data_IF_764427866352
#
_entry.id   IF_764427866352
#
_cell.length_a   1.000
_cell.length_b   1.000
_cell.length_c   1.000
_cell.angle_alpha   90.00
_cell.angle_beta   90.00
_cell.angle_gamma   90.00
#
_symmetry.space_group_name_H-M   'P 1'
#
loop_
_entity.id
_entity.type
_entity.pdbx_description
1 polymer ?
#
# COMPACT_ATOMS: atom_id res chain seq x y z
N UNK A 1 -4.34 41.44 48.57
CA UNK A 1 -3.64 41.02 48.61
C UNK A 1 -4.69 39.39 48.51
N UNK A 2 -5.31 39.23 47.39
CA UNK A 2 -6.10 38.21 47.20
C UNK A 2 -5.40 37.17 45.64
N UNK A 3 -4.77 35.79 45.87
CA UNK A 3 -3.97 35.36 45.39
C UNK A 3 -4.82 34.75 44.40
N UNK A 4 -4.49 34.87 43.02
CA UNK A 4 -5.24 34.32 41.71
C UNK A 4 -4.05 32.72 41.98
N UNK A 5 -5.02 31.64 42.31
CA UNK A 5 -4.85 30.43 42.39
C UNK A 5 -5.03 29.98 40.90
N UNK A 6 -3.80 30.11 39.22
CA UNK A 6 -3.72 29.72 38.50
C UNK A 6 -4.67 28.25 38.26
N UNK A 7 -5.70 28.46 37.87
CA UNK A 7 -6.99 27.23 37.86
C UNK A 7 -5.86 26.38 36.34
N UNK A 8 -4.82 25.53 37.12
CA UNK A 8 -4.44 25.14 35.22
C UNK A 8 -5.76 23.95 34.91
N UNK A 9 -6.36 23.98 34.06
CA UNK A 9 -7.17 23.47 32.85
C UNK A 9 -7.02 21.96 32.78
N UNK A 10 -7.76 21.25 33.91
CA UNK A 10 -6.57 19.48 33.93
C UNK A 10 -7.26 19.11 32.30
N UNK A 11 -7.79 19.77 31.13
CA UNK A 11 -8.38 19.66 30.02
C UNK A 11 -7.17 19.62 29.11
N UNK A 12 -6.61 20.70 29.65
CA UNK A 12 -5.39 20.73 28.38
C UNK A 12 -4.23 20.09 28.78
N UNK A 13 -3.95 19.68 30.28
CA UNK A 13 -3.19 18.59 30.61
C UNK A 13 -3.47 17.59 30.49
N UNK A 14 -4.58 17.17 30.46
CA UNK A 14 -5.05 15.66 29.64
C UNK A 14 -4.99 15.41 28.26
N UNK A 15 -4.81 16.89 27.42
CA UNK A 15 -4.34 16.59 26.04
C UNK A 15 -3.37 16.62 25.82
N UNK A 16 -1.92 17.24 26.55
CA UNK A 16 -0.51 17.69 26.86
C UNK A 16 -0.11 16.14 27.04
N UNK A 17 -0.95 15.25 27.99
CA UNK A 17 -0.54 13.98 28.49
C UNK A 17 -0.73 13.24 27.35
N UNK A 18 -1.95 13.44 26.60
CA UNK A 18 -2.18 12.29 25.34
C UNK A 18 -1.30 12.45 24.49
N UNK A 19 -0.98 13.40 24.10
CA UNK A 19 0.00 13.73 22.96
C UNK A 19 1.54 13.18 23.47
N UNK A 20 1.63 13.54 24.47
CA UNK A 20 3.16 13.01 25.06
C UNK A 20 3.13 11.36 24.65
N UNK A 21 1.68 10.73 24.91
CA UNK A 21 1.94 9.13 24.51
C UNK A 21 2.11 8.58 22.79
N UNK A 22 1.35 9.64 21.96
CA UNK A 22 1.30 9.29 20.68
C UNK A 22 2.67 8.95 19.91
N UNK A 23 2.22 8.03 19.28
CA UNK A 23 3.85 7.69 18.27
C UNK A 23 3.09 8.24 16.70
N UNK A 24 4.23 9.27 15.74
CA UNK A 24 4.08 9.44 14.65
C UNK A 24 4.74 8.36 13.59
N UNK A 25 4.05 7.93 13.26
CA UNK A 25 4.50 6.96 11.88
C UNK A 25 4.08 7.46 10.15
N UNK A 26 4.83 6.79 9.43
CA UNK A 26 4.95 6.99 8.15
C UNK A 26 4.77 5.50 7.97
N UNK A 27 3.44 5.44 6.56
CA UNK A 27 2.79 4.16 5.95
C UNK A 27 3.72 4.13 4.43
N UNK A 28 4.01 2.97 4.25
CA UNK A 28 4.67 2.53 3.34
C UNK A 28 3.66 1.49 2.31
N UNK A 29 2.58 1.64 1.65
CA UNK A 29 1.86 0.93 1.49
C UNK A 29 2.17 0.24 -0.43
N UNK A 30 1.97 -1.06 -0.13
CA UNK A 30 2.22 -2.01 -1.04
C UNK A 30 1.08 -2.01 -2.49
N UNK A 31 1.36 -2.27 -2.99
CA UNK A 31 0.41 -1.96 -4.54
C UNK A 31 -0.02 -3.70 -5.08
N UNK A 32 -1.27 -4.50 -5.35
CA UNK A 32 -1.48 -6.18 -5.13
C UNK A 32 -2.91 -5.74 -5.61
N UNK A 33 -4.09 -5.15 -6.40
CA UNK A 33 -4.77 -5.63 -6.44
C UNK A 33 -5.71 -5.65 -5.56
N UNK A 34 -6.97 -6.46 -5.56
CA UNK A 34 -7.72 -6.88 -4.56
C UNK A 34 -7.25 -7.65 -3.27
N UNK A 35 -5.92 -7.82 -3.15
CA UNK A 35 -4.66 -8.35 -1.98
C UNK A 35 -5.18 -6.83 -1.32
N UNK A 36 -5.08 -5.99 -1.79
CA UNK A 36 -5.21 -4.26 -1.00
C UNK A 36 -6.17 -4.38 -0.36
N UNK A 37 -7.07 -5.13 -0.10
CA UNK A 37 -8.09 -5.23 1.11
C UNK A 37 -7.56 -5.99 2.45
N UNK A 38 -6.50 -6.39 2.26
CA UNK A 38 -5.21 -6.26 3.52
C UNK A 38 -4.83 -5.67 3.87
N UNK A 39 -4.59 -4.31 3.54
CA UNK A 39 -3.78 -2.88 3.44
C UNK A 39 -5.14 -2.04 4.10
N UNK A 40 -6.71 -2.17 3.56
CA UNK A 40 -7.78 -1.98 4.18
C UNK A 40 -8.12 -2.29 5.64
N UNK A 41 -7.96 -3.59 5.87
CA UNK A 41 -7.80 -4.32 7.41
C UNK A 41 -6.68 -3.53 8.30
N UNK A 42 -5.53 -3.76 7.93
CA UNK A 42 -4.19 -2.64 8.50
C UNK A 42 -4.68 -1.27 8.92
N UNK A 43 -4.81 -0.88 7.76
CA UNK A 43 -5.25 1.02 7.90
C UNK A 43 -6.41 1.09 9.34
N UNK A 44 -7.81 0.05 9.11
CA UNK A 44 -8.75 0.20 10.17
C UNK A 44 -8.11 0.61 11.56
N UNK A 45 -7.47 -0.84 11.71
CA UNK A 45 -6.63 -1.16 13.08
C UNK A 45 -5.78 0.24 13.30
N UNK A 46 -4.98 0.30 12.71
CA UNK A 46 -4.30 1.78 12.93
C UNK A 46 -4.96 2.66 13.38
N UNK A 47 -6.26 3.08 12.73
CA UNK A 47 -7.11 4.32 12.99
C UNK A 47 -7.76 4.64 14.24
N UNK A 48 -8.02 2.71 14.17
CA UNK A 48 -8.59 2.95 16.01
C UNK A 48 -8.05 3.18 16.67
N UNK A 49 -6.49 3.22 16.43
CA UNK A 49 -5.64 3.41 17.84
C UNK A 49 -5.02 4.90 18.32
N UNK A 50 -5.80 5.00 19.41
CA UNK A 50 -5.41 6.76 19.23
C UNK A 50 -4.20 7.16 19.94
N UNK A 51 -3.70 6.44 19.83
CA UNK A 51 -2.12 6.32 20.26
C UNK A 51 -1.05 6.80 18.94
N UNK A 52 -1.55 5.94 17.85
CA UNK A 52 -1.29 6.13 16.95
C UNK A 52 -1.06 7.31 15.97
N UNK A 53 -0.49 8.23 15.44
CA UNK A 53 -0.65 9.64 14.10
C UNK A 53 0.23 9.21 13.17
N UNK A 54 -1.09 9.35 11.55
CA UNK A 54 -0.04 9.25 10.82
C UNK A 54 0.53 10.55 10.12
N UNK A 55 1.49 10.69 10.04
CA UNK A 55 2.19 11.87 9.40
C UNK A 55 2.56 11.74 7.63
N UNK A 56 2.29 10.54 7.29
CA UNK A 56 2.88 10.76 5.83
C UNK A 56 2.11 9.18 5.05
N UNK A 57 1.64 9.36 4.05
CA UNK A 57 1.69 7.88 3.02
C UNK A 57 2.10 7.89 1.90
N UNK A 58 2.88 6.54 1.49
CA UNK A 58 3.23 6.45 -0.01
C UNK A 58 2.94 5.53 -0.67
N UNK A 59 2.18 5.34 -1.60
CA UNK A 59 1.43 4.50 -2.30
C UNK A 59 1.36 3.84 -3.44
N UNK A 60 0.95 2.77 -3.58
CA UNK A 60 1.58 2.02 -5.12
C UNK A 60 -0.02 1.67 -5.50
N UNK A 61 -0.08 1.69 -6.33
CA UNK A 61 -1.85 0.81 -7.31
C UNK A 61 -2.87 0.66 -6.29
N UNK A 62 -3.28 -0.60 -5.47
CA UNK A 62 -4.15 -0.51 -4.78
C UNK A 62 -3.67 0.26 -3.17
N UNK A 63 -2.33 0.26 -3.19
CA UNK A 63 -1.83 1.04 -1.68
C UNK A 63 -2.50 2.24 -2.10
N UNK A 64 -1.72 3.00 -3.25
CA UNK A 64 -2.23 4.43 -4.15
C UNK A 64 -4.03 4.45 -3.92
N UNK A 65 -4.80 3.70 -4.17
CA UNK A 65 -5.73 3.64 -3.73
C UNK A 65 -6.70 3.95 -2.46
N UNK A 66 -5.95 2.90 -1.55
CA UNK A 66 -6.41 3.18 -0.02
C UNK A 66 -5.54 4.40 0.81
N UNK A 67 -4.26 4.68 0.02
CA UNK A 67 -3.94 6.04 0.27
C UNK A 67 -4.47 7.26 0.31
N UNK A 68 -5.28 7.48 -0.68
CA UNK A 68 -6.23 8.55 -1.27
C UNK A 68 -7.78 8.63 0.02
N UNK A 69 -7.69 7.35 -0.63
CA UNK A 69 -9.15 7.38 0.07
C UNK A 69 -9.76 7.55 1.66
N UNK A 70 -8.16 6.83 2.10
CA UNK A 70 -7.95 7.34 3.75
C UNK A 70 -7.63 8.87 3.78
N UNK A 71 -6.86 9.90 3.43
CA UNK A 71 -6.26 11.15 3.24
C UNK A 71 -7.66 11.77 2.86
N UNK A 72 -8.45 11.69 2.37
CA UNK A 72 -9.91 12.23 1.93
C UNK A 72 -10.95 12.45 2.93
N UNK A 73 -10.75 10.82 3.57
CA UNK A 73 -11.43 10.38 4.92
C UNK A 73 -11.36 10.83 6.30
N UNK A 74 -9.81 11.35 6.43
CA UNK A 74 -9.09 11.83 7.65
C UNK A 74 -9.41 13.07 7.62
N UNK A 75 -9.47 14.30 6.68
CA UNK A 75 -9.68 15.10 6.10
C UNK A 75 -11.16 16.05 6.20
N UNK A 76 -12.20 15.12 5.99
CA UNK A 76 -13.59 15.04 6.21
C UNK A 76 -14.14 14.94 7.35
N UNK A 77 -13.62 13.56 7.94
CA UNK A 77 -14.53 12.86 8.95
C UNK A 77 -13.70 12.72 10.14
N UNK A 78 -11.96 12.84 9.85
CA UNK A 78 -10.97 11.99 11.11
C UNK A 78 -11.08 10.77 10.59
N UNK A 79 -10.51 10.17 11.86
CA UNK A 79 -9.80 8.71 11.83
C UNK A 79 -11.38 7.81 11.46
N UNK A 80 -12.38 8.10 11.91
CA UNK A 80 -13.69 7.11 11.97
C UNK A 80 -14.10 7.88 10.52
N UNK A 81 -14.03 8.88 10.05
CA UNK A 81 -14.40 9.34 8.63
C UNK A 81 -13.62 8.41 7.39
N UNK A 82 -11.86 8.07 7.22
CA UNK A 82 -11.18 7.40 6.98
C UNK A 82 -11.72 6.00 7.03
N UNK A 83 -11.74 5.48 8.26
CA UNK A 83 -12.36 3.94 8.34
C UNK A 83 -14.06 3.68 7.34
N UNK A 84 -14.77 4.30 7.91
CA UNK A 84 -16.07 4.84 7.10
C UNK A 84 -15.44 4.67 5.02
N UNK A 85 -14.66 6.01 4.19
CA UNK A 85 -14.33 5.88 3.33
C UNK A 85 -13.87 4.93 3.08
N UNK A 86 -12.79 3.69 3.30
CA UNK A 86 -11.91 2.68 3.27
C UNK A 86 -13.20 1.76 2.92
N UNK A 87 -13.98 1.39 3.67
CA UNK A 87 -15.19 0.49 3.88
C UNK A 87 -16.33 0.51 2.41
N UNK A 88 -16.54 2.07 2.43
CA UNK A 88 -17.05 2.38 0.60
C UNK A 88 -16.17 2.04 -0.39
N UNK A 89 -14.87 2.36 -0.22
CA UNK A 89 -13.98 1.77 -1.47
C UNK A 89 -14.37 0.70 -1.73
N UNK A 90 -14.22 -0.36 -0.95
CA UNK A 90 -13.51 -1.79 -1.31
C UNK A 90 -15.28 -2.25 -1.34
N UNK A 91 -16.23 -1.84 -0.94
CA UNK A 91 -18.13 -2.42 -1.26
C UNK A 91 -17.80 -2.05 -2.40
N UNK A 92 -17.86 -0.71 -2.69
CA UNK A 92 -17.73 -0.37 -4.46
C UNK A 92 -17.02 -1.05 -5.12
N UNK A 93 -15.72 -1.59 -4.99
CA UNK A 93 -15.18 -2.55 -6.22
C UNK A 93 -15.66 -3.75 -5.81
N UNK A 94 -16.16 -4.11 -5.00
CA UNK A 94 -17.12 -5.61 -4.88
C UNK A 94 -18.12 -5.45 -5.77
N UNK A 95 -19.10 -4.24 -5.63
CA UNK A 95 -20.14 -4.02 -6.43
C UNK A 95 -19.88 -3.91 -7.88
N UNK A 96 -18.56 -3.30 -8.39
CA UNK A 96 -18.22 -3.05 -9.77
C UNK A 96 -18.01 -4.44 -10.35
N UNK A 97 -17.49 -5.14 -9.57
CA UNK A 97 -16.47 -5.95 -9.92
C UNK A 97 -18.04 -7.39 -9.88
N UNK A 98 -19.22 -7.33 -10.14
CA UNK A 98 -20.26 -8.02 -9.63
C UNK A 98 -20.29 -8.50 -10.95
N UNK A 99 -20.51 -7.53 -11.70
CA UNK A 99 -20.88 -8.00 -13.10
C UNK A 99 -19.88 -8.65 -14.06
N UNK A 100 -18.11 -8.49 -13.49
CA UNK A 100 -17.18 -9.04 -14.04
C UNK A 100 -17.07 -10.48 -14.53
N UNK A 101 -16.66 -11.19 -15.70
CA UNK A 101 -16.33 -12.52 -15.66
C UNK A 101 -15.42 -13.26 -15.21
N UNK A 102 -14.92 -12.60 -13.87
CA UNK A 102 -13.81 -12.98 -13.28
C UNK A 102 -14.45 -13.64 -12.17
N UNK A 103 -14.76 -14.96 -11.82
CA UNK A 103 -15.97 -15.74 -10.52
C UNK A 103 -15.11 -17.10 -10.85
N UNK A 104 -14.92 -17.47 -9.52
CA UNK A 104 -14.35 -18.58 -9.14
C UNK A 104 -15.10 -19.58 -9.28
N UNK A 105 -15.12 -20.72 -9.88
CA UNK A 105 -15.73 -22.13 -10.10
C UNK A 105 -17.01 -22.50 -9.12
N UNK A 106 -17.68 -23.20 -9.22
CA UNK A 106 -18.59 -23.79 -7.72
C UNK A 106 -17.41 -24.65 -6.95
N UNK A 107 -16.58 -25.58 -7.62
CA UNK A 107 -15.83 -26.16 -7.49
C UNK A 107 -14.55 -25.57 -6.28
N UNK A 108 -14.15 -24.45 -7.22
CA UNK A 108 -13.28 -23.27 -5.82
C UNK A 108 -13.75 -22.69 -4.57
N UNK A 109 -15.17 -22.57 -5.27
CA UNK A 109 -16.16 -21.98 -3.88
C UNK A 109 -15.99 -22.92 -2.88
N UNK A 110 -16.55 -24.51 -3.25
CA UNK A 110 -16.57 -25.54 -2.42
C UNK A 110 -15.33 -25.94 -1.46
N UNK A 111 -14.54 -25.66 -1.92
CA UNK A 111 -12.90 -26.32 -1.86
C UNK A 111 -12.09 -25.10 -0.61
N UNK A 112 -13.06 -23.76 -1.00
CA UNK A 112 -12.43 -22.64 -0.10
C UNK A 112 -11.38 -21.93 -0.66
N UNK A 113 -11.34 -22.16 -1.93
CA UNK A 113 -9.99 -21.63 -2.78
C UNK A 113 -10.60 -20.24 -3.52
N UNK A 114 -9.60 -19.59 -3.46
CA UNK A 114 -10.08 -17.74 -3.76
C UNK A 114 -9.43 -17.42 -5.18
N UNK A 115 -8.52 -18.60 -5.87
CA UNK A 115 -7.86 -18.10 -6.95
C UNK A 115 -9.34 -18.00 -8.08
N UNK A 116 -8.48 -17.49 -9.16
CA UNK A 116 -9.28 -17.23 -10.25
C UNK A 116 -8.56 -18.22 -11.85
N UNK A 117 -7.60 -19.12 -11.49
CA UNK A 117 -6.80 -19.94 -12.30
C UNK A 117 -7.76 -20.79 -12.91
N UNK A 118 -8.87 -21.19 -12.89
CA UNK A 118 -9.73 -22.35 -12.98
C UNK A 118 -11.23 -21.53 -13.75
N UNK A 119 -11.19 -20.30 -13.79
CA UNK A 119 -12.13 -19.78 -13.61
C UNK A 119 -12.09 -19.03 -15.63
N UNK A 120 -13.34 -19.82 -16.71
CA UNK A 120 -13.15 -19.49 -17.71
C UNK A 120 -12.91 -18.22 -18.49
N UNK A 121 -13.70 -17.45 -17.80
CA UNK A 121 -13.42 -15.50 -18.10
C UNK A 121 -12.19 -15.64 -17.73
N UNK A 122 -11.37 -16.00 -16.64
CA UNK A 122 -10.10 -14.96 -16.41
C UNK A 122 -9.30 -15.87 -17.27
N UNK A 123 -9.25 -17.06 -17.71
CA UNK A 123 -8.84 -18.17 -18.77
C UNK A 123 -8.44 -17.60 -19.95
N UNK A 124 -9.85 -17.18 -20.70
CA UNK A 124 -10.20 -16.48 -21.76
C UNK A 124 -9.32 -14.87 -21.57
N UNK A 125 -9.29 -14.36 -20.89
CA UNK A 125 -9.26 -12.83 -20.67
C UNK A 125 -7.02 -12.80 -20.64
N UNK A 126 -7.22 -13.49 -19.81
CA UNK A 126 -5.36 -13.99 -19.62
C UNK A 126 -5.01 -14.31 -20.92
N UNK A 127 -5.36 -15.14 -22.11
CA UNK A 127 -5.07 -15.29 -23.12
C UNK A 127 -5.07 -14.33 -24.61
N UNK A 128 -6.24 -13.83 -24.27
CA UNK A 128 -6.83 -12.54 -24.90
C UNK A 128 -5.75 -11.40 -25.13
N UNK A 129 -5.45 -11.18 -23.55
CA UNK A 129 -4.37 -10.07 -22.74
C UNK A 129 -3.34 -9.98 -23.31
N UNK A 130 -2.98 -11.33 -24.06
CA UNK A 130 -1.47 -11.90 -24.44
C UNK A 130 -1.19 -11.43 -25.83
N UNK A 131 -2.62 -11.53 -26.66
CA UNK A 131 -2.63 -11.14 -28.25
C UNK A 131 -2.92 -10.29 -28.58
N UNK A 132 -4.19 -9.47 -27.97
CA UNK A 132 -4.26 -8.36 -28.44
C UNK A 132 -4.17 -7.19 -27.04
N UNK A 133 -3.97 -5.76 -27.59
CA UNK A 133 -3.42 -4.87 -26.66
C UNK A 133 -4.74 -3.89 -26.30
N UNK A 134 -4.44 -3.42 -25.02
CA UNK A 134 -5.94 -3.00 -24.63
C UNK A 134 -6.62 -1.94 -25.20
N UNK A 135 -5.71 -1.18 -26.31
CA UNK A 135 -6.31 -0.39 -26.72
C UNK A 135 -7.00 -0.74 -28.57
N UNK A 136 -7.29 -2.07 -28.12
CA UNK A 136 -7.89 -2.63 -29.36
C UNK A 136 -9.14 -3.45 -28.46
N UNK A 137 -8.98 -3.92 -27.53
CA UNK A 137 -9.86 -4.80 -26.28
C UNK A 137 -10.77 -3.83 -25.80
N UNK A 138 -10.25 -2.61 -25.39
CA UNK A 138 -11.13 -1.34 -24.52
C UNK A 138 -11.09 -0.27 -25.21
N UNK A 139 -11.43 0.23 -27.01
CA UNK A 139 -11.00 1.23 -27.48
C UNK A 139 -11.26 2.76 -26.61
N UNK A 140 -12.61 2.50 -26.07
CA UNK A 140 -12.95 3.50 -25.08
C UNK A 140 -12.49 3.93 -23.96
N UNK A 141 -11.39 3.45 -23.18
CA UNK A 141 -10.82 3.31 -22.12
C UNK A 141 -11.66 2.97 -20.84
N UNK A 142 -12.69 2.23 -21.28
CA UNK A 142 -13.71 2.08 -19.88
C UNK A 142 -13.20 1.44 -18.86
N UNK A 143 -12.85 2.43 -17.84
CA UNK A 143 -12.22 2.03 -16.83
C UNK A 143 -13.03 2.11 -15.12
N UNK A 144 -14.02 1.29 -14.71
CA UNK A 144 -14.97 1.36 -13.45
C UNK A 144 -14.23 1.86 -12.09
N UNK A 145 -12.99 1.45 -11.83
CA UNK A 145 -12.48 2.37 -10.86
C UNK A 145 -12.24 3.62 -11.05
N UNK A 146 -12.32 4.60 -12.22
CA UNK A 146 -12.27 6.14 -12.44
C UNK A 146 -13.51 6.30 -11.95
N UNK A 147 -14.72 5.68 -12.10
CA UNK A 147 -16.09 6.35 -11.62
C UNK A 147 -16.37 6.55 -10.14
N UNK A 148 -16.16 4.64 -9.63
CA UNK A 148 -15.14 5.13 -8.26
C UNK A 148 -14.84 5.62 -7.41
N UNK A 149 -13.54 6.11 -7.59
CA UNK A 149 -12.67 6.66 -7.21
C UNK A 149 -13.44 8.25 -7.16
N UNK A 150 -13.18 8.72 -8.15
CA UNK A 150 -14.39 9.70 -8.56
C UNK A 150 -15.27 10.53 -7.59
N UNK A 151 -16.02 9.56 -7.58
CA UNK A 151 -17.65 9.51 -6.69
C UNK A 151 -17.21 9.60 -5.19
N UNK A 152 -16.49 9.02 -5.02
CA UNK A 152 -16.00 8.77 -3.13
C UNK A 152 -15.07 9.82 -2.81
N UNK A 153 -13.97 10.10 -3.49
CA UNK A 153 -12.82 11.24 -3.16
C UNK A 153 -12.98 12.64 -3.94
N UNK A 154 -13.21 13.83 -3.20
CA UNK A 154 -12.93 15.21 -3.71
C UNK A 154 -11.53 15.86 -3.85
N UNK A 155 -11.10 15.09 -4.72
CA UNK A 155 -9.93 15.53 -4.88
C UNK A 155 -9.26 17.00 -4.85
N UNK A 156 -10.55 18.06 -5.25
CA UNK A 156 -10.29 19.52 -4.89
C UNK A 156 -10.02 19.51 -3.32
N UNK A 157 -10.84 19.26 -2.37
CA UNK A 157 -10.40 19.41 -1.20
C UNK A 157 -9.11 18.29 -0.82
N UNK A 158 -8.69 17.29 -0.99
CA UNK A 158 -7.10 16.92 -1.04
C UNK A 158 -6.68 17.31 -1.27
N UNK A 159 -6.21 18.33 -2.73
CA UNK A 159 -5.00 19.47 -2.72
C UNK A 159 -4.94 20.14 -2.13
N UNK A 160 -6.22 21.42 -0.96
CA UNK A 160 -6.07 22.30 -1.07
C UNK A 160 -6.17 21.79 1.01
N UNK A 161 -6.75 20.72 1.06
CA UNK A 161 -6.41 20.24 3.21
C UNK A 161 -5.11 20.11 3.65
N UNK A 162 -4.55 21.14 4.23
CA UNK A 162 -4.00 20.82 5.22
C UNK A 162 -3.55 19.19 5.67
N UNK A 163 -4.11 18.23 5.43
CA UNK A 163 -3.10 17.01 5.87
C UNK A 163 -2.36 16.37 5.58
N UNK A 164 -2.69 14.72 5.96
CA UNK A 164 -1.45 13.88 5.94
C UNK A 164 -0.11 13.99 4.47
N UNK A 165 0.83 14.12 4.54
CA UNK A 165 1.32 14.17 3.39
C UNK A 165 1.08 12.91 2.72
N UNK A 166 0.88 13.02 1.23
CA UNK A 166 0.25 12.04 0.43
C UNK A 166 1.70 11.78 -0.74
N UNK A 167 1.85 10.35 -1.38
CA UNK A 167 2.85 10.31 -2.42
C UNK A 167 2.03 9.06 -2.73
N UNK A 168 2.16 9.39 -4.55
CA UNK A 168 1.37 8.23 -5.24
C UNK A 168 2.69 7.91 -6.29
N UNK A 169 3.17 6.75 -6.54
CA UNK A 169 3.94 6.34 -7.13
C UNK A 169 3.54 5.82 -8.14
N UNK A 170 4.08 6.27 -9.89
CA UNK A 170 3.66 5.68 -11.24
C UNK A 170 5.05 5.57 -11.81
N UNK A 171 4.90 4.65 -13.34
CA UNK A 171 5.82 4.21 -13.73
C UNK A 171 5.91 5.51 -15.24
N UNK A 172 6.53 6.25 -15.54
CA UNK A 172 6.41 6.49 -16.76
C UNK A 172 7.02 5.89 -17.95
N UNK A 173 5.95 5.85 -18.72
CA UNK A 173 6.18 4.47 -20.22
C UNK A 173 7.77 4.92 -20.65
N UNK A 174 7.71 6.13 -21.24
CA UNK A 174 8.94 6.51 -22.44
C UNK A 174 9.99 6.55 -21.54
N UNK A 175 10.21 6.52 -20.15
CA UNK A 175 11.72 6.79 -20.13
C UNK A 175 11.96 5.78 -18.80
N UNK A 176 10.70 4.85 -18.45
CA UNK A 176 10.82 3.94 -17.62
C UNK A 176 11.25 4.42 -15.78
N UNK A 177 10.80 5.23 -16.21
CA UNK A 177 11.46 6.08 -14.38
C UNK A 177 10.43 6.14 -13.47
N UNK A 178 10.87 6.31 -12.25
CA UNK A 178 9.73 6.38 -11.49
C UNK A 178 9.34 8.04 -11.51
N UNK A 179 7.86 7.91 -11.36
CA UNK A 179 7.25 9.63 -11.34
C UNK A 179 6.43 9.16 -9.97
N UNK A 180 6.89 10.53 -9.33
CA UNK A 180 6.03 10.65 -7.29
C UNK A 180 5.72 11.70 -7.68
N UNK A 181 3.87 11.46 -7.25
CA UNK A 181 2.72 12.31 -7.30
C UNK A 181 2.61 12.84 -5.76
N UNK A 182 2.39 14.34 -5.78
CA UNK A 182 2.42 14.70 -4.56
C UNK A 182 0.96 15.16 -3.94
N UNK A 183 0.48 14.92 -2.85
CA UNK A 183 -0.93 15.52 -2.57
C UNK A 183 -0.92 17.31 -3.35
N UNK A 184 -0.85 18.00 -3.70
CA UNK A 184 -0.70 19.47 -3.63
C UNK A 184 -1.18 19.09 -5.71
N UNK A 185 -0.60 18.77 -6.22
CA UNK A 185 -0.95 18.16 -7.43
C UNK A 185 -2.15 16.72 -7.64
N UNK A 186 -2.62 16.45 -6.78
CA UNK A 186 -3.54 15.18 -6.57
C UNK A 186 -4.84 15.27 -7.70
N UNK A 187 -4.43 14.10 -8.73
CA UNK A 187 -5.95 14.05 -9.80
C UNK A 187 -6.53 12.54 -9.78
N UNK A 188 -7.25 12.51 -9.91
CA UNK A 188 -7.80 10.87 -10.47
C UNK A 188 -7.53 10.11 -11.05
N UNK A 189 -6.66 10.56 -12.29
CA UNK A 189 -5.54 10.14 -13.54
C UNK A 189 -4.17 9.89 -12.79
N UNK A 190 -3.94 10.64 -11.93
CA UNK A 190 -2.27 10.49 -11.02
C UNK A 190 -2.60 8.99 -10.50
N UNK A 191 -3.84 8.88 -9.42
CA UNK A 191 -4.19 7.22 -8.83
C UNK A 191 -4.24 6.10 -10.23
N UNK A 192 -5.17 6.66 -10.93
CA UNK A 192 -5.26 5.77 -12.13
C UNK A 192 -3.97 4.90 -12.56
N UNK A 193 -3.00 6.22 -12.95
CA UNK A 193 -1.90 6.00 -13.45
C UNK A 193 -1.03 4.90 -12.32
N UNK A 194 -0.99 5.05 -11.35
CA UNK A 194 -0.64 4.06 -10.70
C UNK A 194 -1.33 2.62 -10.21
N UNK A 195 -2.29 2.62 -10.70
CA UNK A 195 -3.12 1.15 -10.90
C UNK A 195 -3.08 0.80 -12.56
N UNK A 196 -1.98 1.13 -13.24
CA UNK A 196 -2.80 0.93 -14.64
C UNK A 196 -1.44 0.05 -15.39
N UNK A 197 -2.34 -1.38 -14.92
CA UNK A 197 -1.58 -2.68 -15.59
C UNK A 197 -1.72 -2.65 -16.82
N UNK A 198 -0.12 -2.88 -17.64
CA UNK A 198 0.01 -2.54 -19.70
C UNK A 198 -1.27 -3.45 -20.11
N UNK A 199 -1.67 -4.60 -19.30
CA UNK A 199 -2.48 -5.81 -20.37
C UNK A 199 -4.00 -5.45 -19.93
N UNK A 200 -4.42 -4.35 -19.00
CA UNK A 200 -5.62 -4.53 -18.80
C UNK A 200 -6.10 -3.09 -19.32
N UNK A 201 -5.09 -2.36 -19.05
CA UNK A 201 -5.67 -0.88 -19.27
C UNK A 201 -4.66 -0.03 -20.40
N UNK A 202 -4.71 0.96 -20.71
CA UNK A 202 -4.27 1.84 -21.73
C UNK A 202 -3.82 2.69 -20.90
N UNK A 203 -2.34 3.07 -21.34
CA UNK A 203 -1.62 4.06 -20.77
C UNK A 203 -2.60 5.35 -19.80
N UNK A 204 -2.00 5.87 -18.85
CA UNK A 204 -2.82 7.03 -18.56
C UNK A 204 -2.12 8.15 -19.00
N UNK A 205 -2.99 8.95 -19.62
CA UNK A 205 -1.99 10.54 -20.11
C UNK A 205 -2.46 11.40 -18.89
N UNK A 206 -1.01 12.25 -18.69
CA UNK A 206 -0.90 13.26 -18.00
C UNK A 206 0.09 14.12 -18.16
N UNK A 207 -0.39 15.24 -18.62
CA UNK A 207 0.55 16.50 -19.14
C UNK A 207 1.70 16.11 -20.62
N UNK A 208 1.13 15.58 -21.37
CA UNK A 208 1.67 14.47 -22.32
C UNK A 208 2.51 13.45 -22.41
N UNK A 209 2.98 13.15 -20.83
CA UNK A 209 3.57 11.71 -20.21
C UNK A 209 2.58 10.68 -20.53
N UNK A 210 2.73 9.88 -20.63
CA UNK A 210 2.02 8.47 -20.22
C UNK A 210 2.80 7.45 -19.13
N UNK A 211 2.04 6.83 -18.23
CA UNK A 211 2.33 6.51 -17.04
C UNK A 211 1.20 5.26 -16.85
N UNK A 212 2.17 4.15 -16.52
CA UNK A 212 1.90 3.02 -16.19
C UNK A 212 2.18 2.33 -14.47
N UNK A 213 1.39 1.30 -14.09
CA UNK A 213 1.20 1.18 -12.59
C UNK A 213 2.88 1.71 -11.94
N UNK A 214 2.86 2.00 -10.92
CA UNK A 214 3.80 2.19 -10.31
C UNK A 214 4.38 0.78 -9.72
N UNK A 215 4.02 -0.29 -9.47
CA UNK A 215 4.67 -1.01 -8.89
C UNK A 215 5.84 -1.65 -9.92
N UNK A 216 6.27 -1.06 -11.08
CA UNK A 216 7.24 -1.02 -11.65
C UNK A 216 8.64 -0.39 -11.30
N UNK A 217 8.30 0.23 -10.79
CA UNK A 217 9.53 1.26 -10.39
C UNK A 217 9.54 1.57 -9.04
N UNK A 218 8.14 1.50 -8.22
CA UNK A 218 8.21 1.59 -7.07
C UNK A 218 7.06 1.15 -5.97
N UNK A 219 7.68 -0.18 -5.47
CA UNK A 219 5.90 -0.81 -4.57
C UNK A 219 5.84 -0.92 -3.26
N UNK A 220 6.48 -0.26 -2.32
CA UNK A 220 6.09 1.60 -2.80
C UNK A 220 7.49 1.82 -2.68
N UNK A 221 7.48 3.49 -3.37
CA UNK A 221 8.44 4.33 -2.64
C UNK A 221 8.53 4.74 -1.55
N UNK A 222 10.10 4.83 -1.10
CA UNK A 222 10.53 4.99 0.59
C UNK A 222 10.77 6.34 0.91
N UNK A 223 11.71 6.48 -0.26
CA UNK A 223 12.66 8.08 -0.49
C UNK A 223 11.17 9.31 -0.24
N UNK A 224 10.74 9.03 -0.64
CA UNK A 224 9.40 10.58 -0.42
C UNK A 224 9.02 10.85 1.15
N UNK A 225 9.00 9.33 1.86
CA UNK A 225 8.58 9.42 3.21
C UNK A 225 10.09 9.79 4.07
N UNK A 226 11.23 9.64 3.96
CA UNK A 226 12.53 9.71 4.25
C UNK A 226 12.65 11.68 3.78
N UNK A 227 12.52 11.78 2.66
CA UNK A 227 12.73 13.22 2.45
C UNK A 227 11.65 14.61 3.00
N UNK A 228 10.66 13.97 2.59
CA UNK A 228 9.71 14.88 2.98
C UNK A 228 8.71 14.79 4.29
N UNK A 229 8.87 13.46 5.43
CA UNK A 229 8.46 13.71 6.10
C UNK A 229 8.94 13.66 7.46
N UNK A 230 8.67 14.04 9.02
CA UNK A 230 9.37 14.39 10.08
C UNK A 230 9.65 12.76 11.00
N UNK A 231 9.13 12.63 11.14
CA UNK A 231 8.61 10.80 11.62
C UNK A 231 9.84 9.84 11.80
N UNK A 232 9.84 9.44 12.22
CA UNK A 232 11.22 7.90 11.69
C UNK A 232 11.09 7.07 11.62
N UNK A 233 9.82 7.03 11.99
CA UNK A 233 9.41 5.07 12.00
C UNK A 233 8.51 5.18 10.70
N UNK A 234 8.90 4.62 9.57
CA UNK A 234 8.33 3.74 8.38
C UNK A 234 7.91 2.68 8.10
N UNK A 235 6.64 2.31 8.63
CA UNK A 235 6.05 0.92 8.34
C UNK A 235 5.23 0.55 6.94
N UNK A 236 5.87 -0.68 6.59
CA UNK A 236 5.77 -0.89 5.45
C UNK A 236 4.59 -2.29 5.43
N UNK A 237 3.54 -1.86 4.92
CA UNK A 237 2.32 -2.65 4.76
C UNK A 237 2.60 -3.58 3.26
N UNK A 238 3.23 -4.82 3.64
CA UNK A 238 3.79 -5.55 2.52
C UNK A 238 2.58 -6.91 2.40
N UNK A 239 2.30 -6.54 0.68
CA UNK A 239 1.69 -7.98 0.48
C UNK A 239 2.23 -9.07 -0.25
N UNK A 240 3.35 -8.38 -1.11
CA UNK A 240 3.81 -9.54 -1.68
C UNK A 240 4.58 -10.23 -1.18
N UNK A 241 4.79 -11.80 -0.79
CA UNK A 241 5.71 -12.88 -0.37
C UNK A 241 7.53 -12.25 -0.83
N UNK A 242 7.96 -12.46 -0.54
CA UNK A 242 9.40 -12.11 -0.27
C UNK A 242 10.10 -13.18 -0.57
N UNK A 243 9.83 -14.24 -0.12
CA UNK A 243 10.32 -15.88 -0.18
C UNK A 243 8.86 -16.79 -0.60
N UNK A 244 9.13 -17.52 -1.29
CA UNK A 244 8.94 -18.74 -1.46
C UNK A 244 9.91 -20.47 -1.33
N UNK A 245 9.79 -20.98 -0.45
CA UNK A 245 10.16 -22.33 -0.24
C UNK A 245 10.34 -22.96 -1.51
N UNK A 246 9.20 -23.66 -2.31
CA UNK A 246 9.28 -24.18 -3.56
C UNK A 246 9.48 -23.55 -4.76
N UNK A 247 9.91 -24.12 -5.87
CA UNK A 247 10.78 -23.90 -6.75
C UNK A 247 9.17 -23.77 -7.95
N UNK A 248 8.97 -23.08 -8.41
CA UNK A 248 7.66 -23.03 -9.18
C UNK A 248 7.84 -23.84 -10.60
N UNK A 249 7.19 -24.54 -10.51
CA UNK A 249 7.04 -25.39 -11.68
C UNK A 249 5.93 -25.60 -12.81
N UNK A 250 5.06 -24.92 -12.58
CA UNK A 250 3.87 -24.47 -13.61
C UNK A 250 3.93 -23.30 -13.87
N UNK A 251 3.31 -23.16 -15.71
CA UNK A 251 3.26 -21.63 -16.13
C UNK A 251 2.39 -20.97 -15.06
N UNK A 252 1.35 -21.00 -14.46
CA UNK A 252 1.15 -20.29 -12.94
C UNK A 252 2.20 -19.92 -12.58
N UNK A 253 2.04 -20.93 -11.62
CA UNK A 253 3.49 -20.40 -10.50
C UNK A 253 4.68 -19.73 -11.27
N UNK A 254 5.02 -19.87 -12.41
CA UNK A 254 6.67 -19.17 -12.78
C UNK A 254 5.80 -17.86 -13.37
N UNK A 255 4.88 -17.25 -13.87
CA UNK A 255 4.38 -16.18 -14.05
C UNK A 255 3.68 -15.37 -12.40
N UNK A 256 3.15 -16.09 -11.27
CA UNK A 256 3.50 -15.54 -10.38
C UNK A 256 4.45 -15.08 -9.26
N UNK A 257 5.54 -16.12 -9.94
CA UNK A 257 6.86 -15.71 -8.78
C UNK A 257 7.59 -14.75 -9.89
N UNK A 258 7.37 -14.71 -11.09
CA UNK A 258 8.00 -13.43 -11.93
C UNK A 258 6.99 -12.27 -11.33
N UNK A 259 5.76 -12.20 -11.20
CA UNK A 259 5.15 -11.19 -10.90
C UNK A 259 5.45 -10.43 -9.42
N UNK A 260 5.66 -11.35 -8.44
CA UNK A 260 6.72 -11.02 -7.05
C UNK A 260 7.41 -10.41 -6.97
N UNK A 261 8.38 -11.07 -7.81
CA UNK A 261 9.96 -10.94 -8.37
C UNK A 261 9.78 -9.11 -8.39
N UNK A 262 9.16 -8.78 -9.34
CA UNK A 262 9.49 -7.91 -10.20
C UNK A 262 8.75 -6.64 -9.19
N UNK A 263 7.63 -6.87 -8.89
CA UNK A 263 6.78 -6.20 -7.77
C UNK A 263 7.54 -5.86 -6.83
N UNK A 264 8.88 -6.41 -6.03
CA UNK A 264 9.39 -6.56 -5.05
C UNK A 264 10.91 -5.36 -5.31
N UNK A 265 11.25 -6.04 -6.29
CA UNK A 265 12.52 -5.50 -6.63
C UNK A 265 12.69 -4.16 -6.17
N UNK A 266 12.03 -3.03 -6.54
CA UNK A 266 12.26 -1.83 -6.36
C UNK A 266 12.00 -1.65 -4.92
N UNK A 267 11.62 -2.07 -4.10
CA UNK A 267 11.25 -1.83 -3.06
C UNK A 267 12.79 -2.57 -1.96
N UNK A 268 13.07 -3.68 -2.76
CA UNK A 268 14.38 -3.76 -1.76
C UNK A 268 15.34 -3.00 -2.16
N UNK A 269 15.54 -2.67 -3.53
CA UNK A 269 16.93 -1.69 -4.05
C UNK A 269 16.73 -0.29 -3.11
N UNK A 270 15.79 0.12 -3.04
CA UNK A 270 15.36 1.51 -2.16
C UNK A 270 15.48 1.01 -0.49
N UNK A 271 15.12 -0.07 0.04
CA UNK A 271 15.60 -0.47 1.72
C UNK A 271 17.46 -0.35 1.50
N UNK A 272 17.98 -0.89 0.44
CA UNK A 272 19.47 -1.14 0.36
C UNK A 272 20.28 -0.39 0.35
N UNK A 273 19.48 0.66 -0.40
CA UNK A 273 20.26 2.33 -0.96
C UNK A 273 20.09 2.70 0.70
N UNK A 274 19.24 2.89 1.32
CA UNK A 274 18.86 3.40 2.77
C UNK A 274 20.13 2.54 3.62
N UNK A 275 19.59 1.35 3.87
CA UNK A 275 20.57 0.68 4.57
C UNK A 275 21.87 1.43 4.79
N UNK A 276 22.36 1.60 3.35
CA UNK A 276 24.00 1.90 3.38
C UNK A 276 24.22 3.41 3.54
N UNK A 277 23.77 4.15 2.85
CA UNK A 277 23.37 5.64 3.53
C UNK A 277 23.41 5.48 5.04
N UNK A 278 22.25 5.09 5.82
CA UNK A 278 22.56 5.04 7.19
C UNK A 278 23.91 4.53 8.13
N UNK A 279 24.16 3.57 7.04
CA UNK A 279 25.68 3.37 7.80
C UNK A 279 26.49 4.03 7.60
N UNK A 280 26.61 4.83 6.45
CA UNK A 280 27.48 5.90 6.22
C UNK A 280 27.27 7.07 7.00
N UNK A 281 26.13 7.49 7.11
CA UNK A 281 26.11 8.52 7.96
C UNK A 281 26.56 8.58 9.96
N UNK A 282 26.36 7.13 10.01
CA UNK A 282 26.99 7.05 11.53
C UNK A 282 28.29 6.45 11.59
N UNK A 283 28.31 6.22 10.37
CA UNK A 283 30.68 5.86 10.63
C UNK A 283 31.25 7.52 10.41
N UNK A 284 30.69 7.73 9.60
CA UNK A 284 31.21 9.31 8.95
C UNK A 284 30.99 10.61 9.85
N UNK A 285 29.97 10.49 11.03
CA UNK A 285 29.39 11.30 11.51
C UNK A 285 28.99 12.48 10.27
N UNK A 286 28.53 11.86 9.49
CA UNK A 286 27.67 13.13 8.63
C UNK A 286 26.45 13.74 9.63
N UNK A 287 26.51 15.17 9.77
CA UNK A 287 25.56 16.25 9.89
C UNK A 287 24.25 16.51 8.69
N UNK A 288 23.87 15.16 7.99
CA UNK A 288 22.88 15.50 7.11
C UNK A 288 21.27 15.43 7.36
N UNK A 289 21.13 16.52 7.44
CA UNK A 289 19.76 16.38 7.45
C UNK A 289 18.39 15.94 6.79
N UNK A 290 18.71 15.97 5.66
CA UNK A 290 18.21 14.92 4.56
C UNK A 290 17.87 13.66 4.46
N UNK A 291 19.44 13.36 4.74
CA UNK A 291 19.23 11.72 5.38
C UNK A 291 19.41 11.23 6.88
N UNK A 292 18.22 11.14 7.90
CA UNK A 292 17.93 11.06 9.14
C UNK A 292 17.90 9.87 9.20
N UNK A 293 17.80 9.15 10.59
CA UNK A 293 18.25 7.75 10.98
C UNK A 293 17.08 7.29 10.95
N UNK A 294 16.62 6.66 9.44
CA UNK A 294 15.20 5.85 9.55
C UNK A 294 14.73 4.62 10.40
N UNK A 295 13.62 4.70 11.15
CA UNK A 295 13.07 3.05 11.99
C UNK A 295 12.43 2.47 11.05
N UNK A 296 12.81 0.70 10.73
CA UNK A 296 11.91 0.29 9.39
C UNK A 296 11.07 -0.63 10.69
N UNK A 297 9.65 -0.90 9.94
CA UNK A 297 8.56 -1.34 10.93
C UNK A 297 8.08 -2.47 9.65
N UNK A 298 7.64 -3.66 9.89
CA UNK A 298 6.96 -4.20 8.60
C UNK A 298 5.76 -5.12 9.56
N UNK A 299 4.32 -4.56 8.82
CA UNK A 299 3.30 -5.25 8.91
C UNK A 299 2.98 -6.32 7.54
N UNK A 300 3.14 -7.73 7.40
CA UNK A 300 2.76 -8.84 7.04
C UNK A 300 2.22 -10.01 7.45
N UNK A 301 1.73 -10.62 6.50
CA UNK A 301 0.85 -11.83 6.30
C UNK A 301 1.65 -12.93 5.52
N UNK A 302 2.84 -13.31 5.38
CA UNK A 302 3.65 -14.05 3.85
C UNK A 302 2.95 -15.69 4.20
N UNK A 303 2.31 -16.00 5.65
CA UNK A 303 1.63 -17.64 5.57
C UNK A 303 0.69 -17.41 5.22
N UNK A 304 -0.27 -16.48 4.74
CA UNK A 304 -1.78 -16.71 4.42
C UNK A 304 -1.51 -16.18 2.82
N UNK A 305 -1.02 -14.90 2.87
CA UNK A 305 -0.66 -14.61 1.28
C UNK A 305 -0.15 -14.90 0.63
N UNK A 306 0.68 -16.64 0.48
CA UNK A 306 1.79 -17.35 0.45
C UNK A 306 0.69 -18.01 -0.32
N UNK A 307 -0.43 -18.45 0.23
CA UNK A 307 -1.51 -19.53 -0.30
C UNK A 307 -2.21 -19.28 -1.68
N UNK A 308 -2.21 -17.30 -2.03
CA UNK A 308 -2.53 -16.86 -3.05
C UNK A 308 -2.22 -16.37 -4.37
N UNK A 309 -2.47 -16.74 -5.08
CA UNK A 309 -1.85 -16.10 -6.53
C UNK A 309 -2.64 -15.09 -7.47
N UNK A 310 -1.37 -15.05 -8.04
CA UNK A 310 -1.70 -13.85 -8.87
C UNK A 310 -3.31 -13.30 -9.47
N UNK A 311 -4.16 -14.55 -10.13
CA UNK A 311 -5.42 -14.38 -10.46
C UNK A 311 -6.10 -13.42 -9.34
N UNK A 312 -6.11 -14.04 -8.16
CA UNK A 312 -7.06 -13.71 -7.22
C UNK A 312 -6.42 -12.45 -6.72
N UNK A 313 -5.79 -11.12 -7.38
CA UNK A 313 -5.40 -10.04 -7.19
C UNK A 313 -6.45 -9.27 -8.10
N UNK A 314 -7.58 -10.07 -9.10
CA UNK A 314 -8.14 -9.97 -9.82
C UNK A 314 -9.39 -10.15 -8.89
N UNK A 315 -9.53 -11.03 -8.07
CA UNK A 315 -10.94 -11.69 -7.26
C UNK A 315 -11.51 -10.29 -6.54
N UNK A 316 -12.79 -9.83 -7.01
CA UNK A 316 -13.22 -8.73 -6.25
C UNK A 316 -15.15 -9.25 -5.12
N UNK A 317 -14.73 -10.60 -4.85
CA UNK A 317 -15.83 -10.86 -4.25
C UNK A 317 -15.54 -10.63 -3.10
N UNK A 318 -17.02 -10.21 -2.30
CA UNK A 318 -16.82 -9.26 -1.34
C UNK A 318 -16.18 -10.26 -0.33
N UNK A 319 -16.88 -11.55 -0.30
CA UNK A 319 -16.23 -12.76 1.32
C UNK A 319 -14.55 -12.48 0.49
N UNK A 320 -14.13 -12.51 -0.27
CA UNK A 320 -12.57 -12.63 -0.51
C UNK A 320 -12.11 -11.20 0.08
N UNK A 321 -12.63 -10.24 -0.63
CA UNK A 321 -12.07 -8.91 0.04
C UNK A 321 -12.00 -8.74 1.61
N UNK A 322 -13.18 -9.03 2.34
CA UNK A 322 -13.45 -9.64 3.83
C UNK A 322 -12.71 -10.30 4.34
N UNK A 323 -12.57 -11.53 3.89
CA UNK A 323 -11.36 -12.38 4.36
C UNK A 323 -9.76 -12.29 4.26
N UNK A 324 -9.81 -10.64 3.62
CA UNK A 324 -8.23 -10.25 3.34
C UNK A 324 -7.81 -9.01 4.53
N UNK A 325 -9.15 -8.32 4.40
CA UNK A 325 -9.57 -7.12 5.60
C UNK A 325 -9.73 -7.79 7.20
N UNK A 326 -10.01 -8.92 7.20
CA UNK A 326 -9.72 -9.90 8.60
C UNK A 326 -8.63 -10.31 9.34
N UNK A 327 -7.84 -10.79 7.86
CA UNK A 327 -6.36 -10.95 8.08
C UNK A 327 -5.72 -9.65 7.95
N UNK A 328 -5.84 -8.48 7.97
CA UNK A 328 -5.03 -7.39 7.78
C UNK A 328 -5.15 -6.83 9.45
N UNK A 329 -6.67 -6.82 9.44
CA UNK A 329 -7.05 -6.23 11.03
C UNK A 329 -6.43 -6.92 12.00
N UNK A 330 -6.32 -8.35 11.62
CA UNK A 330 -5.62 -9.34 13.15
C UNK A 330 -4.24 -9.34 13.27
N UNK A 331 -3.64 -9.36 11.92
CA UNK A 331 -2.11 -8.83 11.93
C UNK A 331 -1.66 -7.73 11.96
N UNK A 332 -2.36 -6.69 12.10
CA UNK A 332 -2.29 -5.06 12.54
C UNK A 332 -2.17 -5.10 13.74
N UNK A 333 -3.41 -5.93 14.88
CA UNK A 333 -3.54 -6.06 16.26
C UNK A 333 -1.97 -6.74 16.48
N UNK A 334 -1.90 -8.24 16.27
CA UNK A 334 -1.17 -8.29 16.63
C UNK A 334 0.42 -7.52 16.74
N UNK A 335 0.66 -7.09 15.42
CA UNK A 335 2.09 -6.41 15.90
C UNK A 335 1.88 -5.20 16.44
N UNK A 336 0.66 -4.41 16.59
CA UNK A 336 0.61 -3.11 17.72
C UNK A 336 1.15 -3.84 18.95
N UNK A 337 0.49 -4.56 19.45
CA UNK A 337 0.62 -5.45 20.62
C UNK A 337 2.17 -5.56 21.05
N UNK A 338 2.98 -6.04 19.97
CA UNK A 338 4.29 -6.74 20.47
C UNK A 338 5.04 -5.36 20.00
N UNK A 339 4.67 -4.19 18.63
CA UNK A 339 5.75 -3.30 18.59
C UNK A 339 5.58 -2.12 18.58
N UNK A 340 4.50 -1.74 19.53
CA UNK A 340 3.88 -0.49 19.98
C UNK A 340 5.15 0.69 20.84
N UNK A 341 5.84 -0.25 21.37
CA UNK A 341 6.74 0.00 22.44
C UNK A 341 8.33 0.52 22.00
N UNK A 342 8.30 -0.10 20.64
CA UNK A 342 9.47 -0.11 19.88
C UNK A 342 9.53 1.42 18.73
N UNK A 343 8.40 1.89 18.50
CA UNK A 343 8.31 3.02 17.97
C UNK A 343 9.08 4.32 18.40
N UNK A 344 9.70 5.13 17.31
CA UNK A 344 10.45 5.87 18.10
C UNK A 344 11.73 5.70 18.88
N UNK A 345 12.15 4.23 18.72
CA UNK A 345 13.29 3.94 19.23
C UNK A 345 14.19 2.86 19.00
N UNK A 346 13.47 1.98 17.97
CA UNK A 346 14.55 0.85 17.15
C UNK A 346 13.30 0.63 16.31
N UNK A 347 14.30 -0.09 14.63
CA UNK A 347 13.70 -0.78 13.80
C UNK A 347 12.94 -2.17 14.98
N UNK A 348 12.00 -2.27 14.13
CA UNK A 348 11.27 -3.80 14.57
C UNK A 348 11.54 -5.04 13.21
N UNK A 349 12.17 -4.10 12.13
CA UNK A 349 12.56 -4.99 11.04
C UNK A 349 13.81 -5.08 10.93
N UNK A 350 14.32 -6.38 11.06
CA UNK A 350 15.38 -6.87 10.50
C UNK A 350 15.74 -6.37 8.80
N UNK A 351 16.34 -5.58 8.79
CA UNK A 351 16.25 -4.93 7.39
C UNK A 351 17.22 -6.14 6.41
N UNK A 352 18.65 -6.56 6.87
CA UNK A 352 19.45 -7.41 6.59
C UNK A 352 19.06 -8.90 6.00
N UNK A 353 18.36 -9.48 7.65
CA UNK A 353 17.87 -10.58 7.60
C UNK A 353 16.96 -11.05 6.34
N UNK A 354 15.96 -9.93 6.40
CA UNK A 354 14.88 -9.94 5.58
C UNK A 354 14.90 -9.38 3.81
N UNK A 355 15.79 -8.40 3.84
CA UNK A 355 15.94 -8.01 2.63
C UNK A 355 17.45 -8.09 1.66
N UNK A 356 18.61 -8.37 2.35
CA UNK A 356 19.99 -8.26 2.33
C UNK A 356 21.04 -9.45 2.18
N UNK A 357 20.35 -10.46 3.31
CA UNK A 357 20.99 -11.38 3.30
C UNK A 357 20.17 -12.77 2.12
N UNK A 358 20.59 -13.43 1.93
CA UNK A 358 20.51 -14.97 1.45
C UNK A 358 21.17 -15.30 2.50
N UNK A 359 20.53 -16.32 3.38
CA UNK A 359 20.54 -17.44 4.21
C UNK A 359 21.83 -18.31 3.98
N UNK A 360 22.73 -18.12 4.08
CA UNK A 360 24.25 -18.48 3.48
C UNK A 360 24.40 -19.65 4.69
N UNK A 361 23.28 -20.01 5.55
CA UNK A 361 23.66 -20.66 7.02
C UNK A 361 22.89 -22.29 6.76
N UNK A 362 22.91 -22.75 5.61
CA UNK A 362 21.48 -23.84 5.17
C UNK A 362 22.72 -24.51 4.02
N UNK A 363 24.15 -24.32 3.96
CA UNK A 363 24.75 -25.55 2.61
C UNK A 363 26.26 -25.37 3.83
N UNK A 364 26.02 -26.10 4.71
CA UNK A 364 27.05 -27.16 5.26
C UNK A 364 26.05 -28.02 5.73
#
# INVERSE_FOLDING_TARGET
>A
LCGAKDIIDKSKIKQVTQMAKQKIIELALQGGGAHGAFTWGVLDRLLEDDRIVIEGICGTSAGAMNAVVLADGLDTGGKEGARQALRKFWAGVSRAGAFSPFKRTWLDRLLGRWTLDFSPGYMFFDTLSRLVSPYQLNPFNINPLRDLISSLVDFEHVRHAEGIKLFVVATNVRTGKQKIFRRQEMTVDMVLASACLPFIFQAVEIEGEAYWDGGYMGNPALFPLVDDCQSRDIVIVQINPLYREELPRTAPDILNRINEITFNASLIKEIRAIAILKELINTANLENQRFRDALFHRIHADSELKALGVSSKLNTEWAFLKHLYDIGYRTASNWLDENYGDLGKRSTLDIESVYLRWKEDNLC
#
